data_IF_517168443510
#
_entry.id   IF_517168443510
#
_cell.length_a   1.000
_cell.length_b   1.000
_cell.length_c   1.000
_cell.angle_alpha   90.00
_cell.angle_beta   90.00
_cell.angle_gamma   90.00
#
_symmetry.space_group_name_H-M   'P 1'
#
loop_
_entity.id
_entity.type
_entity.pdbx_description
1 polymer ?
#
# COMPACT_ATOMS: atom_id res chain seq x y z
N UNK A 1 10.71 25.39 -2.82
CA UNK A 1 10.39 24.70 -4.09
C UNK A 1 9.83 25.42 -5.22
N UNK A 2 10.36 25.46 -6.39
CA UNK A 2 9.82 26.28 -7.37
C UNK A 2 8.46 26.01 -7.90
N UNK A 3 7.77 27.03 -8.70
CA UNK A 3 6.05 26.82 -9.03
C UNK A 3 6.25 25.22 -8.94
N UNK A 4 4.79 24.99 -9.15
CA UNK A 4 3.73 23.92 -9.42
C UNK A 4 4.00 23.28 -10.38
N UNK A 5 4.80 22.32 -10.97
CA UNK A 5 4.70 21.34 -12.39
C UNK A 5 3.13 21.02 -12.45
N UNK A 6 2.39 20.91 -13.38
CA UNK A 6 1.10 20.80 -13.67
C UNK A 6 1.41 19.14 -14.56
N UNK A 7 1.59 18.37 -13.65
CA UNK A 7 2.13 16.99 -13.71
C UNK A 7 0.73 16.58 -14.02
N UNK A 8 0.42 16.10 -14.90
CA UNK A 8 -0.84 15.38 -15.78
C UNK A 8 -0.92 13.63 -15.57
N UNK A 9 -2.15 13.49 -14.66
CA UNK A 9 -2.02 12.42 -14.80
C UNK A 9 -2.31 10.85 -16.38
N UNK A 10 -2.69 11.90 -17.62
CA UNK A 10 -2.35 11.54 -18.86
C UNK A 10 -1.19 11.76 -19.44
N UNK A 11 -0.10 12.21 -19.16
CA UNK A 11 1.06 12.22 -19.44
C UNK A 11 1.96 10.67 -18.36
N UNK A 12 1.52 10.22 -17.95
CA UNK A 12 1.82 8.70 -17.68
C UNK A 12 0.71 7.16 -18.00
N UNK A 13 -0.44 7.94 -18.37
CA UNK A 13 -1.17 6.65 -18.30
C UNK A 13 -2.02 6.57 -19.55
N UNK A 14 -2.21 5.55 -20.44
CA UNK A 14 -2.55 5.29 -21.94
C UNK A 14 -3.99 5.55 -21.84
N UNK A 15 -4.52 4.15 -20.90
CA UNK A 15 -6.04 3.79 -20.54
C UNK A 15 -5.85 2.92 -19.13
N UNK A 16 -7.24 3.16 -18.67
CA UNK A 16 -8.00 2.83 -17.58
C UNK A 16 -8.72 1.38 -17.13
N UNK A 17 -8.64 0.53 -16.43
CA UNK A 17 -9.93 -0.69 -16.45
C UNK A 17 -10.05 -0.40 -15.37
N UNK A 18 -11.47 -0.47 -15.03
CA UNK A 18 -12.12 -0.61 -13.35
C UNK A 18 -12.93 -1.88 -13.33
N UNK A 19 -12.11 -2.75 -12.37
CA UNK A 19 -12.98 -4.03 -11.89
C UNK A 19 -13.50 -4.16 -10.54
N UNK A 20 -15.03 -4.28 -10.60
CA UNK A 20 -15.88 -4.40 -9.80
C UNK A 20 -15.95 -5.47 -9.31
N UNK A 21 -15.95 -5.37 -7.86
CA UNK A 21 -16.09 -7.18 -6.81
C UNK A 21 -17.71 -7.32 -6.74
N UNK A 22 -17.64 -8.17 -6.78
CA UNK A 22 -19.11 -8.99 -6.60
C UNK A 22 -19.27 -8.36 -4.87
N UNK A 23 -20.60 -7.97 -4.59
CA UNK A 23 -20.70 -7.78 -3.17
C UNK A 23 -21.76 -9.02 -2.64
N UNK A 24 -20.39 -9.78 -2.11
CA UNK A 24 -20.92 -10.87 -1.04
C UNK A 24 -21.56 -10.34 -0.21
N UNK A 25 -22.25 -10.91 0.86
CA UNK A 25 -23.18 -10.33 1.69
C UNK A 25 -22.42 -10.45 2.70
N UNK A 26 -22.23 -8.77 3.23
CA UNK A 26 -21.34 -8.25 4.56
C UNK A 26 -20.14 -7.73 4.27
N UNK A 27 -19.53 -8.38 2.79
CA UNK A 27 -18.10 -8.07 2.08
C UNK A 27 -17.88 -6.38 2.11
N UNK A 28 -17.94 -6.01 3.36
CA UNK A 28 -17.17 -4.35 3.70
C UNK A 28 -15.57 -4.19 3.69
N UNK A 29 -15.70 -3.52 2.58
CA UNK A 29 -14.28 -2.84 2.04
C UNK A 29 -13.87 -1.90 2.78
N UNK A 30 -13.37 -2.33 3.90
CA UNK A 30 -12.96 -1.21 4.67
C UNK A 30 -11.15 -1.11 4.83
N UNK A 31 -10.08 -0.83 4.91
CA UNK A 31 -8.86 -0.50 5.48
C UNK A 31 -8.09 -1.84 4.81
N UNK A 32 -8.60 -2.73 4.27
CA UNK A 32 -7.95 -3.89 3.43
C UNK A 32 -5.95 -3.59 3.17
N UNK A 33 -5.20 -4.00 4.07
CA UNK A 33 -4.01 -3.50 4.14
C UNK A 33 -3.52 -4.64 2.78
N UNK A 34 -4.09 -5.67 2.74
CA UNK A 34 -3.09 -6.67 1.68
C UNK A 34 -4.40 -7.15 0.57
N UNK A 35 -3.48 -6.41 -0.16
CA UNK A 35 -4.58 -6.41 -1.95
C UNK A 35 -3.39 -7.12 -2.56
N UNK A 36 -3.66 -8.81 -3.29
CA UNK A 36 -2.97 -8.70 -4.65
C UNK A 36 -3.79 -9.13 -6.14
N UNK A 37 -3.14 -8.79 -6.81
CA UNK A 37 -3.81 -8.63 -8.44
C UNK A 37 -2.84 -9.56 -9.47
N UNK A 38 -3.14 -10.83 -10.05
CA UNK A 38 -2.41 -11.15 -10.80
C UNK A 38 -3.44 -11.55 -12.06
N UNK A 39 -2.69 -12.35 -12.98
CA UNK A 39 -3.71 -12.80 -14.20
C UNK A 39 -5.00 -13.07 -14.10
N UNK A 40 -5.12 -13.99 -13.28
CA UNK A 40 -6.54 -15.12 -12.89
C UNK A 40 -7.14 -14.51 -11.43
N UNK A 41 -6.68 -13.96 -10.89
CA UNK A 41 -7.41 -14.00 -9.75
C UNK A 41 -7.17 -12.74 -8.64
N UNK A 42 -7.98 -12.16 -8.11
CA UNK A 42 -8.08 -10.93 -6.72
C UNK A 42 -8.09 -11.66 -5.81
N UNK A 43 -7.13 -11.36 -4.19
CA UNK A 43 -6.90 -11.76 -3.05
C UNK A 43 -6.68 -10.86 -2.49
N UNK A 44 -7.27 -10.78 -1.39
CA UNK A 44 -7.40 -9.28 -0.47
C UNK A 44 -7.66 -9.74 1.39
N UNK A 45 -7.10 -9.37 2.16
CA UNK A 45 -7.89 -9.08 3.30
C UNK A 45 -8.51 -8.47 3.80
N UNK A 46 -9.83 -8.81 4.32
CA UNK A 46 -10.41 -7.69 5.13
C UNK A 46 -10.82 -7.50 6.33
N UNK A 47 -10.17 -6.24 6.59
CA UNK A 47 -9.78 -5.91 8.12
C UNK A 47 -11.31 -6.33 9.27
N UNK A 48 -12.41 -5.53 8.78
CA UNK A 48 -13.57 -5.41 9.13
C UNK A 48 -14.55 -7.40 9.83
N UNK A 49 -14.25 -7.88 8.69
CA UNK A 49 -14.89 -8.95 8.49
C UNK A 49 -14.24 -10.40 9.03
N UNK A 50 -12.22 -9.99 8.50
CA UNK A 50 -11.87 -10.73 9.06
C UNK A 50 -11.80 -12.01 9.00
N UNK A 51 -11.68 -12.12 7.53
CA UNK A 51 -11.72 -12.91 6.52
C UNK A 51 -10.86 -12.47 5.30
N UNK A 52 -9.82 -13.84 4.81
CA UNK A 52 -9.29 -13.46 3.18
C UNK A 52 -10.36 -14.08 2.54
N UNK A 53 -10.10 -13.19 1.01
CA UNK A 53 -10.87 -13.20 -0.37
C UNK A 53 -10.71 -13.48 -1.17
N UNK A 54 -11.14 -14.73 -2.20
CA UNK A 54 -10.52 -15.25 -3.66
C UNK A 54 -11.62 -14.50 -4.09
N UNK A 55 -11.22 -13.51 -5.76
CA UNK A 55 -12.01 -13.60 -6.52
C UNK A 55 -11.23 -14.03 -8.42
N UNK A 56 -12.04 -13.84 -9.30
CA UNK A 56 -11.48 -14.07 -10.40
C UNK A 56 -11.30 -12.41 -10.86
N UNK A 57 -10.44 -12.63 -11.89
CA UNK A 57 -9.93 -11.51 -12.62
C UNK A 57 -10.82 -10.16 -12.96
N UNK A 58 -11.94 -10.72 -13.15
CA UNK A 58 -13.18 -10.35 -13.29
C UNK A 58 -13.78 -9.60 -12.38
N UNK A 59 -13.23 -10.04 -11.07
CA UNK A 59 -14.02 -9.30 -9.64
C UNK A 59 -15.62 -10.33 -9.58
N UNK A 60 -15.46 -11.54 -9.88
CA UNK A 60 -16.59 -12.81 -9.74
C UNK A 60 -16.01 -13.25 -8.27
N UNK A 61 -16.78 -13.02 -7.28
CA UNK A 61 -16.46 -14.21 -6.02
C UNK A 61 -16.28 -15.43 -6.32
N UNK A 62 -14.93 -16.48 -5.58
CA UNK A 62 -14.75 -17.68 -5.88
C UNK A 62 -15.25 -18.26 -4.69
N UNK A 63 -14.31 -17.93 -3.71
CA UNK A 63 -14.40 -18.03 -2.25
C UNK A 63 -13.75 -17.47 -0.73
N UNK A 64 -13.84 -17.81 0.06
CA UNK A 64 -12.97 -17.46 1.14
C UNK A 64 -11.87 -18.64 1.14
N UNK A 65 -10.66 -17.80 1.57
CA UNK A 65 -9.43 -18.09 1.77
C UNK A 65 -8.99 -19.05 3.00
N UNK A 66 -9.38 -20.07 3.53
CA UNK A 66 -9.38 -20.22 4.49
C UNK A 66 -10.71 -20.44 5.30
N UNK A 67 -10.46 -20.14 6.62
CA UNK A 67 -11.94 -19.78 7.93
C UNK A 67 -11.58 -19.32 9.40
N UNK A 68 -12.39 -18.79 9.77
CA UNK A 68 -12.29 -17.84 11.09
C UNK A 68 -12.11 -18.74 12.14
N UNK A 69 -10.81 -18.78 12.95
CA UNK A 69 -10.95 -19.81 14.24
C UNK A 69 -9.42 -19.79 14.51
N UNK A 70 -9.09 -20.50 15.52
CA UNK A 70 -7.71 -20.60 15.87
C UNK A 70 -6.95 -21.51 15.61
N UNK A 71 -7.57 -23.07 14.95
CA UNK A 71 -7.06 -24.51 14.73
C UNK A 71 -6.14 -24.31 13.70
N UNK A 72 -5.18 -25.58 13.16
CA UNK A 72 -4.86 -25.60 12.31
C UNK A 72 -5.21 -25.36 10.91
N UNK A 73 -4.20 -23.92 9.72
CA UNK A 73 -5.08 -23.56 8.79
C UNK A 73 -6.42 -22.80 9.26
N UNK A 74 -6.45 -22.53 10.24
CA UNK A 74 -7.70 -21.09 11.09
C UNK A 74 -6.78 -19.84 10.85
N UNK A 75 -7.61 -18.83 10.96
CA UNK A 75 -7.01 -17.19 11.25
C UNK A 75 -7.79 -16.33 11.82
N UNK A 76 -7.81 -15.54 13.14
CA UNK A 76 -8.59 -14.61 13.74
C UNK A 76 -8.98 -13.30 13.10
N UNK A 77 -7.52 -13.06 12.36
CA UNK A 77 -7.58 -11.69 11.68
C UNK A 77 -6.77 -11.63 10.81
N UNK A 78 -6.72 -12.11 9.48
CA UNK A 78 -6.14 -11.98 8.47
C UNK A 78 -6.25 -10.84 7.57
N UNK A 79 -4.71 -9.78 8.30
CA UNK A 79 -4.37 -8.75 7.48
C UNK A 79 -3.43 -8.69 6.76
N UNK A 80 -3.04 -9.58 5.76
CA UNK A 80 -2.06 -9.58 4.71
C UNK A 80 -2.40 -10.77 3.47
N UNK A 81 -2.27 -10.84 3.01
CA UNK A 81 -2.41 -11.85 1.69
C UNK A 81 -1.28 -11.43 0.66
N UNK A 82 -0.98 -12.84 0.07
CA UNK A 82 -0.13 -12.86 -1.26
C UNK A 82 -0.68 -13.73 -1.96
N UNK A 83 -0.25 -14.07 -3.31
CA UNK A 83 -1.00 -15.14 -4.32
C UNK A 83 0.76 -14.83 -5.26
N UNK A 84 0.95 -16.45 -4.73
CA UNK A 84 2.48 -16.20 -5.74
C UNK A 84 2.15 -16.43 -6.84
N UNK A 85 2.99 -15.66 -8.01
CA UNK A 85 3.27 -15.54 -9.82
C UNK A 85 2.50 -16.39 -10.78
N UNK A 86 3.32 -18.18 -9.87
CA UNK A 86 2.46 -18.85 -10.82
C UNK A 86 0.84 -19.53 -10.40
N UNK A 87 0.29 -17.92 -9.58
CA UNK A 87 -0.90 -18.14 -9.05
C UNK A 87 -1.15 -20.15 -8.73
N UNK A 88 -0.08 -20.85 -7.77
CA UNK A 88 -0.44 -21.98 -7.15
C UNK A 88 -0.29 -22.04 -5.46
N UNK A 89 -0.37 -20.90 -4.82
CA UNK A 89 -0.12 -20.56 -3.63
C UNK A 89 -0.44 -19.21 -3.14
N UNK A 90 -1.35 -19.71 -1.88
CA UNK A 90 -1.99 -18.45 -1.42
C UNK A 90 -1.44 -18.32 0.20
N UNK A 91 -0.57 -17.53 0.35
CA UNK A 91 -0.46 -16.97 2.13
C UNK A 91 -1.15 -16.05 2.64
N UNK A 92 -1.38 -16.41 3.73
CA UNK A 92 -2.16 -15.08 4.48
C UNK A 92 -1.48 -15.06 5.79
N UNK A 93 -1.39 -13.58 6.25
CA UNK A 93 -0.39 -13.73 7.61
C UNK A 93 -1.83 -12.66 8.56
N UNK A 94 -1.49 -13.77 9.86
CA UNK A 94 -2.73 -13.79 10.60
C UNK A 94 -1.97 -12.88 11.82
N UNK A 95 -2.54 -11.77 12.15
CA UNK A 95 -2.08 -11.02 13.21
C UNK A 95 -2.31 -10.92 14.72
N UNK A 96 -3.80 -11.83 14.48
CA UNK A 96 -3.76 -11.95 15.94
C UNK A 96 -3.28 -12.88 16.88
N UNK A 97 -3.52 -14.31 15.72
CA UNK A 97 -2.30 -15.53 16.19
C UNK A 97 -1.68 -15.50 15.82
N UNK A 98 -0.88 -14.42 14.80
CA UNK A 98 0.56 -14.24 14.82
C UNK A 98 1.00 -15.61 13.80
N UNK A 99 0.36 -15.73 13.06
CA UNK A 99 0.74 -16.99 11.96
C UNK A 99 1.31 -16.64 10.56
N UNK A 100 1.85 -17.00 9.69
CA UNK A 100 2.17 -17.53 8.22
C UNK A 100 1.45 -18.79 8.26
N UNK A 101 0.09 -18.82 7.39
CA UNK A 101 -0.89 -19.80 7.21
C UNK A 101 -0.74 -19.99 5.29
N UNK A 102 0.16 -21.02 4.82
CA UNK A 102 0.18 -21.27 3.11
C UNK A 102 -0.86 -22.27 3.19
N UNK A 103 -1.51 -21.61 1.93
CA UNK A 103 -2.91 -22.71 1.45
C UNK A 103 -2.31 -22.58 -0.18
N UNK A 104 -3.26 -23.68 -1.09
CA UNK A 104 -3.01 -23.89 -2.20
C UNK A 104 -3.74 -23.05 -2.86
N UNK A 105 -4.31 -22.62 -4.27
CA UNK A 105 -5.21 -21.74 -4.63
C UNK A 105 -6.85 -22.07 -4.45
N UNK A 106 -6.76 -23.03 -4.36
CA UNK A 106 -8.15 -23.63 -4.28
C UNK A 106 -8.45 -23.17 -2.54
N UNK A 107 -7.61 -22.91 -1.61
CA UNK A 107 -7.77 -22.30 -0.52
C UNK A 107 -7.96 -23.75 0.50
N UNK A 108 -6.91 -24.99 0.37
CA UNK A 108 -6.56 -25.88 0.72
C UNK A 108 -5.63 -25.77 1.76
N UNK A 109 -6.01 -25.94 2.89
CA UNK A 109 -4.47 -25.48 4.13
C UNK A 109 -3.19 -26.69 3.88
N UNK A 110 -1.72 -26.00 3.48
CA UNK A 110 -0.84 -26.57 3.70
C UNK A 110 0.15 -26.83 4.92
N UNK A 111 0.62 -25.28 5.30
CA UNK A 111 1.30 -25.52 6.58
C UNK A 111 0.64 -24.08 6.81
N UNK A 112 1.53 -24.00 8.26
CA UNK A 112 1.40 -23.28 9.07
C UNK A 112 2.61 -22.99 9.81
N UNK A 113 3.06 -21.47 10.36
CA UNK A 113 4.29 -21.27 11.67
C UNK A 113 4.06 -19.94 12.35
N UNK A 114 4.79 -19.87 13.14
CA UNK A 114 4.16 -18.71 13.80
C UNK A 114 4.81 -17.79 13.50
N UNK A 115 5.01 -16.12 13.90
CA UNK A 115 6.09 -15.11 13.99
C UNK A 115 6.65 -15.49 15.05
N UNK A 116 6.11 -15.22 16.49
CA UNK A 116 6.88 -15.42 17.12
C UNK A 116 8.31 -16.26 17.47
N UNK A 117 8.47 -17.10 16.53
CA UNK A 117 9.85 -17.72 16.53
C UNK A 117 10.81 -17.15 15.41
N UNK A 118 10.52 -16.25 14.62
CA UNK A 118 11.39 -15.36 14.26
C UNK A 118 11.64 -14.22 14.14
N UNK A 119 10.27 -13.38 14.47
CA UNK A 119 10.48 -11.96 14.95
C UNK A 119 9.59 -11.90 16.15
N UNK A 120 10.02 -11.91 17.34
CA UNK A 120 9.35 -12.02 18.83
C UNK A 120 8.07 -11.10 19.28
N UNK A 121 8.35 -9.81 18.10
CA UNK A 121 7.44 -8.77 19.47
C UNK A 121 6.35 -7.81 17.80
N UNK A 122 6.08 -7.96 17.17
CA UNK A 122 5.53 -7.00 15.98
C UNK A 122 4.75 -7.03 15.04
N UNK A 123 3.89 -6.00 14.48
CA UNK A 123 2.70 -6.33 13.98
C UNK A 123 3.37 -6.42 12.17
N UNK A 124 2.39 -7.34 11.59
CA UNK A 124 2.78 -7.12 10.14
C UNK A 124 2.79 -6.24 9.20
N UNK A 125 3.59 -5.66 8.38
CA UNK A 125 2.39 -4.27 7.13
C UNK A 125 2.37 -4.93 6.06
N UNK A 126 3.60 -5.19 5.34
CA UNK A 126 3.51 -6.18 3.77
C UNK A 126 4.11 -7.42 3.66
N UNK A 127 3.46 -7.80 2.39
CA UNK A 127 3.58 -9.40 1.97
C UNK A 127 3.64 -9.34 0.48
N UNK A 128 4.95 -9.85 0.07
CA UNK A 128 4.63 -10.02 -1.72
C UNK A 128 5.81 -11.66 -1.98
N UNK A 129 5.15 -12.56 -2.95
CA UNK A 129 5.91 -13.01 -3.47
C UNK A 129 7.08 -12.96 -4.03
N UNK A 130 8.41 -12.65 -3.89
CA UNK A 130 9.16 -12.39 -4.89
C UNK A 130 9.45 -13.36 -5.85
N UNK A 131 9.40 -14.62 -5.74
CA UNK A 131 9.16 -15.73 -7.40
C UNK A 131 8.54 -16.69 -7.03
N UNK A 132 8.55 -17.77 -7.59
CA UNK A 132 7.24 -18.60 -7.06
C UNK A 132 7.70 -19.61 -5.68
N UNK A 133 8.83 -19.44 -5.43
CA UNK A 133 9.26 -20.24 -4.13
C UNK A 133 9.31 -19.27 -2.75
N UNK A 134 9.36 -18.31 -3.38
CA UNK A 134 9.77 -16.71 -1.71
C UNK A 134 9.14 -15.99 -1.94
N UNK A 135 8.66 -15.53 -0.94
CA UNK A 135 7.94 -14.58 -0.71
C UNK A 135 8.34 -13.94 1.10
N UNK A 136 8.37 -12.69 0.51
CA UNK A 136 9.13 -11.54 1.60
C UNK A 136 7.50 -10.86 2.64
N UNK A 137 8.11 -10.66 4.00
CA UNK A 137 7.56 -10.45 4.62
C UNK A 137 8.18 -9.00 5.25
N UNK A 138 7.78 -8.00 5.81
CA UNK A 138 7.95 -6.76 6.84
C UNK A 138 7.11 -6.85 7.71
N UNK A 139 7.71 -6.36 8.74
CA UNK A 139 7.20 -6.08 10.27
C UNK A 139 7.31 -4.27 10.56
N UNK A 140 6.33 -4.12 11.66
CA UNK A 140 6.65 -2.71 12.05
C UNK A 140 8.03 -2.73 12.79
N UNK A 141 9.04 -1.69 13.13
CA UNK A 141 9.59 -1.52 13.60
C UNK A 141 9.34 -1.32 14.98
N UNK A 142 10.75 -2.01 15.83
CA UNK A 142 10.45 -2.49 17.16
C UNK A 142 10.34 -0.92 17.89
N UNK A 143 9.75 -1.12 18.97
CA UNK A 143 10.00 0.36 20.00
C UNK A 143 11.07 0.09 20.69
N UNK A 144 11.37 -1.31 20.76
CA UNK A 144 12.96 -1.57 21.64
C UNK A 144 13.79 -2.16 21.06
N UNK A 145 15.06 -2.45 20.74
CA UNK A 145 15.93 -2.61 19.64
C UNK A 145 15.53 -4.60 20.26
N UNK A 146 15.43 -4.97 19.41
CA UNK A 146 15.35 -6.59 19.73
C UNK A 146 16.81 -7.69 18.93
N UNK A 147 17.16 -8.36 19.32
CA UNK A 147 18.20 -9.12 18.81
C UNK A 147 17.79 -10.04 17.62
N UNK A 148 18.27 -9.48 16.91
CA UNK A 148 18.18 -10.52 15.04
C UNK A 148 16.99 -9.63 14.96
N UNK A 149 16.66 -9.01 15.27
CA UNK A 149 14.99 -8.13 13.92
C UNK A 149 16.07 -7.71 12.74
N UNK A 150 14.90 -7.99 11.94
CA UNK A 150 15.74 -7.39 10.51
C UNK A 150 13.82 -7.00 10.10
N UNK A 151 14.53 -5.81 9.20
CA UNK A 151 13.19 -4.94 8.76
C UNK A 151 12.37 -6.24 7.96
N UNK A 152 12.93 -6.89 7.28
CA UNK A 152 12.12 -7.63 6.49
C UNK A 152 12.70 -9.28 6.03
N UNK A 153 12.11 -10.33 6.05
CA UNK A 153 12.08 -11.43 6.24
C UNK A 153 11.83 -12.58 4.97
N UNK A 154 12.91 -12.91 4.34
CA UNK A 154 12.09 -14.11 3.52
C UNK A 154 12.01 -15.19 3.88
N UNK A 155 11.00 -15.69 3.26
CA UNK A 155 10.63 -17.42 3.60
C UNK A 155 10.23 -18.12 2.12
N UNK A 156 10.47 -19.24 2.25
CA UNK A 156 10.26 -20.36 1.54
C UNK A 156 8.68 -20.62 1.61
N UNK A 157 8.37 -21.47 0.67
CA UNK A 157 7.72 -22.30 0.94
C UNK A 157 7.05 -23.23 1.71
N UNK A 158 8.23 -23.68 2.58
CA UNK A 158 8.09 -24.71 3.72
C UNK A 158 8.28 -23.52 4.83
N UNK A 159 7.90 -22.40 4.81
CA UNK A 159 7.90 -21.02 6.02
C UNK A 159 9.31 -21.08 7.02
N UNK A 160 10.25 -21.61 5.86
CA UNK A 160 11.28 -21.59 6.58
C UNK A 160 12.49 -20.20 6.41
N UNK A 161 12.61 -18.88 7.01
CA UNK A 161 13.59 -18.17 6.93
C UNK A 161 14.59 -18.28 6.12
N UNK A 162 14.60 -17.67 4.91
CA UNK A 162 16.25 -18.40 4.14
C UNK A 162 16.79 -16.85 3.96
N UNK A 163 16.38 -15.82 4.40
CA UNK A 163 16.82 -14.51 4.37
C UNK A 163 16.65 -13.78 5.65
N UNK A 164 17.52 -13.14 6.00
CA UNK A 164 17.35 -11.32 6.63
C UNK A 164 17.54 -10.73 6.09
N UNK A 165 16.71 -9.29 5.54
CA UNK A 165 17.36 -7.98 4.46
C UNK A 165 17.18 -7.09 6.15
N UNK A 166 17.76 -6.06 5.90
CA UNK A 166 17.80 -5.05 6.60
C UNK A 166 18.46 -5.03 7.90
N UNK A 167 19.55 -5.77 8.84
CA UNK A 167 19.38 -6.05 9.74
C UNK A 167 19.54 -4.96 10.53
N UNK A 168 19.46 -4.77 11.98
CA UNK A 168 18.90 -3.70 12.71
C UNK A 168 19.99 -3.67 13.62
N UNK A 169 20.28 -2.68 14.56
CA UNK A 169 21.04 -2.83 15.29
C UNK A 169 20.35 -3.50 16.95
N UNK A 170 21.02 -4.00 17.81
CA UNK A 170 20.10 -4.07 19.14
C UNK A 170 20.92 -3.10 19.93
N UNK A 171 21.04 -1.99 20.06
CA UNK A 171 21.63 -1.52 20.32
C UNK A 171 20.94 -0.73 21.48
N UNK A 172 20.76 -0.62 22.72
CA UNK A 172 19.90 -0.04 23.89
C UNK A 172 19.76 1.69 23.59
N UNK A 173 20.69 2.15 23.14
CA UNK A 173 20.98 3.55 23.09
C UNK A 173 19.70 4.24 21.90
N UNK A 174 20.54 3.57 20.93
CA UNK A 174 19.22 3.81 19.82
C UNK A 174 17.97 4.27 19.77
N UNK A 175 17.82 5.51 19.43
CA UNK A 175 16.29 6.03 19.58
C UNK A 175 15.67 5.37 18.16
N UNK A 176 14.63 4.75 18.42
CA UNK A 176 13.81 4.09 17.69
C UNK A 176 12.47 4.74 17.40
N UNK A 177 11.93 5.09 16.63
CA UNK A 177 10.48 5.35 16.27
C UNK A 177 9.38 4.59 16.29
N UNK A 178 8.25 4.60 17.20
CA UNK A 178 7.23 3.75 17.16
C UNK A 178 6.57 3.56 17.06
N UNK A 179 6.63 4.37 15.48
CA UNK A 179 5.33 4.30 14.11
C UNK A 179 5.36 4.41 12.74
N UNK A 180 6.68 3.99 12.31
CA UNK A 180 7.27 3.69 11.18
C UNK A 180 6.37 2.27 10.57
N UNK A 181 5.66 2.88 9.73
CA UNK A 181 5.15 2.60 8.53
C UNK A 181 6.29 1.74 7.48
N UNK A 182 6.28 0.39 7.32
CA UNK A 182 7.40 0.26 6.45
C UNK A 182 6.37 -0.32 4.93
N UNK A 183 6.65 0.26 3.95
CA UNK A 183 6.15 -0.17 2.79
C UNK A 183 7.22 -0.72 1.80
N UNK A 184 6.88 -1.97 1.31
CA UNK A 184 7.39 -2.56 0.23
C UNK A 184 6.46 -2.85 -0.81
N UNK A 185 6.81 -2.22 -2.10
CA UNK A 185 6.46 -1.83 -3.63
C UNK A 185 7.42 -2.88 -4.67
N UNK A 186 6.71 -3.18 -5.49
CA UNK A 186 6.88 -3.95 -6.29
C UNK A 186 7.80 -2.58 -7.28
N UNK A 187 8.97 -2.89 -8.15
CA UNK A 187 9.84 -2.34 -8.93
C UNK A 187 9.88 -2.68 -10.48
N UNK A 188 10.75 -2.56 -11.43
CA UNK A 188 10.96 -3.08 -12.31
C UNK A 188 11.12 -4.41 -12.21
N UNK A 189 12.38 -4.95 -11.55
CA UNK A 189 13.21 -6.36 -11.16
C UNK A 189 13.76 -6.71 -9.74
N UNK A 190 12.64 -5.86 -8.67
CA UNK A 190 12.58 -6.38 -7.71
C UNK A 190 11.68 -5.55 -6.47
N UNK A 191 12.42 -4.85 -5.24
CA UNK A 191 11.59 -4.53 -4.48
C UNK A 191 12.07 -2.65 -3.95
N UNK A 192 11.17 -1.69 -3.94
CA UNK A 192 10.98 -0.44 -2.93
C UNK A 192 11.04 -0.78 -1.91
N UNK A 193 11.60 -0.25 -0.81
CA UNK A 193 11.54 -0.49 0.48
C UNK A 193 11.95 0.93 1.29
N UNK A 194 10.86 1.58 1.87
CA UNK A 194 11.30 2.84 2.91
C UNK A 194 10.71 2.36 4.62
N UNK A 195 10.83 3.08 5.26
CA UNK A 195 10.40 3.72 6.47
C UNK A 195 10.13 4.76 6.66
N UNK A 196 9.14 5.14 7.44
CA UNK A 196 8.19 6.40 7.55
C UNK A 196 9.28 7.77 8.14
N UNK A 197 10.33 7.53 8.80
CA UNK A 197 10.53 8.39 9.43
C UNK A 197 12.60 8.29 9.06
N UNK A 198 12.67 7.54 7.76
CA UNK A 198 14.06 7.59 7.15
C UNK A 198 13.94 8.06 6.43
N UNK A 199 15.20 8.52 5.73
CA UNK A 199 15.41 9.53 4.90
C UNK A 199 15.76 8.75 3.71
N UNK A 200 15.80 7.25 3.64
CA UNK A 200 16.96 6.46 2.70
C UNK A 200 15.74 5.70 2.48
N UNK A 201 15.53 5.78 1.03
CA UNK A 201 14.96 4.78 0.11
C UNK A 201 15.50 3.66 -0.50
N UNK A 202 15.57 2.40 0.01
CA UNK A 202 16.36 1.19 0.04
C UNK A 202 15.22 0.13 -1.87
N UNK A 203 16.49 0.34 -2.58
CA UNK A 203 16.41 -0.75 -3.38
C UNK A 203 16.62 -2.19 -3.20
N UNK A 204 15.99 -3.45 -3.43
CA UNK A 204 16.09 -4.82 -3.00
C UNK A 204 15.67 -5.58 -4.59
N UNK A 205 16.85 -5.68 -5.08
CA UNK A 205 17.09 -6.71 -6.09
C UNK A 205 16.42 -7.85 -6.12
N UNK A 206 16.43 -8.67 -7.13
CA UNK A 206 15.87 -10.26 -7.17
C UNK A 206 16.55 -11.38 -6.68
N UNK A 207 17.87 -10.98 -6.25
CA UNK A 207 18.64 -11.90 -4.97
C UNK A 207 18.37 -11.48 -3.56
N UNK A 208 18.11 -10.31 -3.50
CA UNK A 208 17.65 -9.71 -1.67
C UNK A 208 18.44 -8.89 -1.72
N UNK A 209 19.85 -9.04 -2.29
CA UNK A 209 20.75 -7.25 -2.48
C UNK A 209 20.07 -5.89 -2.04
N UNK A 210 20.47 -5.46 -1.15
CA UNK A 210 20.46 -3.94 -0.86
C UNK A 210 21.06 -3.11 -1.63
N UNK A 211 20.52 -1.70 -1.63
CA UNK A 211 20.94 -0.63 -2.24
C UNK A 211 20.40 0.36 -1.56
N UNK A 212 21.07 1.46 -1.12
CA UNK A 212 20.31 2.86 -0.85
C UNK A 212 20.43 3.75 -2.02
N UNK A 213 18.83 3.63 -2.27
CA UNK A 213 18.66 4.03 -3.62
C UNK A 213 18.69 5.83 -3.64
N UNK A 214 17.93 6.21 -2.63
CA UNK A 214 17.98 7.55 -2.45
C UNK A 214 17.75 8.04 -1.25
N UNK A 215 18.43 9.48 -1.29
CA UNK A 215 18.52 10.24 0.54
C UNK A 215 17.54 11.27 0.05
N UNK A 216 16.55 11.37 0.69
CA UNK A 216 15.33 12.51 0.63
C UNK A 216 15.80 13.08 1.56
N UNK A 217 16.54 13.66 1.19
CA UNK A 217 16.79 15.39 2.47
C UNK A 217 15.58 16.23 3.67
N UNK A 218 15.42 15.09 4.41
CA UNK A 218 14.19 15.45 5.47
C UNK A 218 15.30 17.17 6.37
N UNK A 219 15.15 17.97 6.02
CA UNK A 219 16.29 18.88 6.83
C UNK A 219 15.61 18.66 8.75
N UNK A 220 14.83 18.29 8.80
CA UNK A 220 13.62 18.21 10.20
C UNK A 220 13.09 16.95 10.45
N UNK A 221 14.08 15.93 11.00
CA UNK A 221 13.80 13.91 11.17
C UNK A 221 13.24 14.39 12.81
N UNK A 222 11.65 14.08 12.45
CA UNK A 222 11.04 13.60 14.04
C UNK A 222 11.16 12.20 14.59
N UNK A 223 11.70 12.32 15.91
CA UNK A 223 11.64 11.04 16.57
C UNK A 223 10.50 10.39 17.19
N UNK A 224 9.61 10.08 16.33
CA UNK A 224 8.14 9.75 16.34
C UNK A 224 7.32 9.04 17.73
N UNK A 225 6.69 9.48 18.68
CA UNK A 225 5.89 8.80 19.78
C UNK A 225 4.56 8.27 19.32
N UNK A 226 3.55 9.09 18.46
CA UNK A 226 2.38 8.92 17.89
C UNK A 226 2.04 9.65 17.02
N UNK A 227 0.61 8.56 16.26
CA UNK A 227 0.51 9.19 15.16
C UNK A 227 -0.73 10.57 15.67
N UNK A 228 -0.37 11.77 14.72
CA UNK A 228 -1.39 12.92 14.42
C UNK A 228 -1.03 13.61 16.09
N UNK A 229 -0.17 13.51 16.99
CA UNK A 229 0.04 14.28 18.07
C UNK A 229 1.13 15.41 17.72
N UNK A 230 0.47 16.80 18.19
CA UNK A 230 1.75 18.10 17.91
C UNK A 230 3.12 17.41 18.72
N UNK A 231 4.08 16.96 18.34
CA UNK A 231 4.99 16.99 19.22
C UNK A 231 5.20 18.22 19.72
N UNK A 232 6.17 18.48 20.93
CA UNK A 232 6.72 20.14 20.92
C UNK A 232 7.97 19.55 21.59
N UNK A 233 8.97 20.32 20.90
CA UNK A 233 10.47 19.88 21.14
C UNK A 233 10.83 20.17 22.50
N UNK A 234 12.00 20.43 22.98
CA UNK A 234 12.34 20.37 24.82
C UNK A 234 11.79 22.43 25.49
N UNK A 235 11.60 23.06 24.40
CA UNK A 235 11.31 24.35 24.60
C UNK A 235 10.12 24.48 24.63
N UNK A 236 8.73 23.39 23.95
CA UNK A 236 7.62 23.92 24.28
C UNK A 236 7.20 24.11 22.79
N UNK A 237 7.54 23.92 21.97
CA UNK A 237 7.68 24.70 20.17
C UNK A 237 6.83 22.95 19.11
N UNK A 238 6.35 23.30 18.45
CA UNK A 238 5.63 22.03 17.84
C UNK A 238 7.14 21.94 16.75
N UNK A 239 7.40 20.45 17.26
CA UNK A 239 8.59 19.89 16.32
C UNK A 239 8.15 19.72 14.97
N UNK A 240 8.94 20.23 14.05
CA UNK A 240 8.90 20.19 12.53
C UNK A 240 8.87 18.59 12.25
N UNK A 241 7.76 18.10 11.92
CA UNK A 241 7.79 16.27 11.43
C UNK A 241 7.60 15.96 10.15
N UNK A 242 8.34 15.65 9.23
CA UNK A 242 7.68 15.24 8.06
C UNK A 242 8.25 14.03 7.88
N UNK A 243 7.15 13.02 7.28
CA UNK A 243 6.95 11.67 6.92
C UNK A 243 6.43 11.30 5.98
N UNK A 244 7.78 10.33 5.21
CA UNK A 244 6.97 9.50 4.03
C UNK A 244 6.30 8.42 4.39
N UNK A 245 4.96 9.05 3.61
CA UNK A 245 3.90 7.91 3.90
C UNK A 245 3.85 7.25 2.96
N UNK A 246 4.13 7.11 1.66
CA UNK A 246 4.66 6.07 0.41
C UNK A 246 5.11 6.81 -0.38
N UNK A 247 5.69 5.36 -1.38
CA UNK A 247 6.90 5.76 -2.53
C UNK A 247 6.64 5.07 -3.55
N UNK A 248 5.89 5.41 -4.80
CA UNK A 248 5.62 4.74 -5.71
C UNK A 248 6.90 4.91 -6.72
N UNK A 249 7.74 3.97 -7.05
CA UNK A 249 8.92 4.16 -7.91
C UNK A 249 8.38 3.45 -9.05
N UNK A 250 8.57 4.17 -10.30
CA UNK A 250 8.30 4.23 -11.78
C UNK A 250 9.56 4.00 -12.34
N UNK A 251 9.92 4.33 -13.66
CA UNK A 251 11.01 3.71 -14.46
C UNK A 251 11.76 5.47 -14.38
N UNK A 252 11.09 5.97 -15.24
CA UNK A 252 11.80 7.45 -14.96
C UNK A 252 11.08 8.91 -14.28
N UNK A 253 10.72 8.29 -12.72
CA UNK A 253 9.98 8.98 -11.93
C UNK A 253 9.51 8.32 -10.40
N UNK A 254 9.58 9.09 -9.85
CA UNK A 254 9.03 8.57 -8.65
C UNK A 254 8.01 9.57 -7.50
N UNK A 255 7.59 9.02 -6.98
CA UNK A 255 6.19 9.80 -6.61
C UNK A 255 6.49 9.61 -4.92
N UNK A 256 6.53 10.51 -4.22
CA UNK A 256 6.13 10.30 -3.03
C UNK A 256 5.49 11.04 -2.12
N UNK A 257 4.68 10.39 -1.22
CA UNK A 257 3.60 10.79 -0.43
C UNK A 257 4.33 11.83 0.90
N UNK A 258 4.08 12.90 1.34
CA UNK A 258 4.70 13.29 2.45
C UNK A 258 3.68 13.62 3.34
N UNK A 259 3.62 13.46 4.72
CA UNK A 259 3.29 14.50 5.80
C UNK A 259 4.06 15.88 6.16
N UNK A 260 4.34 16.72 6.12
CA UNK A 260 5.09 17.58 6.69
C UNK A 260 4.25 18.99 7.35
N UNK A 261 4.30 18.55 8.49
CA UNK A 261 3.74 19.16 9.82
C UNK A 261 2.70 19.07 9.83
N UNK A 262 1.47 17.74 9.82
CA UNK A 262 0.66 17.31 9.51
C UNK A 262 -0.15 17.77 8.11
N UNK A 263 0.23 18.54 7.45
CA UNK A 263 -0.01 18.81 5.83
C UNK A 263 0.39 17.99 4.87
N UNK A 264 -0.99 17.15 4.80
CA UNK A 264 -0.18 16.32 2.98
C UNK A 264 0.41 16.66 2.35
N UNK A 265 1.15 16.21 1.40
CA UNK A 265 2.21 17.35 0.52
C UNK A 265 2.90 15.73 -0.70
N UNK A 266 2.06 16.19 -1.47
CA UNK A 266 3.04 14.90 -2.71
C UNK A 266 4.03 15.48 -3.36
N UNK A 267 5.29 14.85 -3.71
CA UNK A 267 6.14 15.07 -4.38
C UNK A 267 6.67 14.30 -5.61
N UNK A 268 6.80 14.54 -7.26
CA UNK A 268 7.19 14.03 -8.01
C UNK A 268 9.05 14.39 -7.96
N UNK A 269 9.48 13.25 -8.68
CA UNK A 269 11.03 13.53 -8.72
C UNK A 269 10.76 12.99 -10.04
N UNK A 270 11.56 14.03 -10.71
CA UNK A 270 11.97 13.08 -12.02
C UNK A 270 13.19 12.79 -12.30
N UNK A 271 13.72 11.33 -12.61
CA UNK A 271 14.73 10.63 -12.42
C UNK A 271 15.75 11.13 -13.73
N UNK A 272 15.50 11.54 -14.75
CA UNK A 272 15.90 12.22 -15.85
C UNK A 272 16.82 13.68 -15.30
N UNK A 273 15.58 14.43 -15.14
CA UNK A 273 16.12 15.92 -14.96
C UNK A 273 16.80 15.88 -13.56
N UNK A 274 16.53 14.77 -12.56
CA UNK A 274 16.93 14.80 -11.10
C UNK A 274 16.64 16.21 -10.36
N UNK A 275 15.11 16.31 -10.87
CA UNK A 275 14.99 17.23 -10.26
C UNK A 275 13.36 16.89 -9.42
N UNK A 276 12.91 17.39 -8.31
CA UNK A 276 11.70 17.35 -7.57
C UNK A 276 10.73 18.66 -7.61
N UNK A 277 9.32 18.41 -8.17
CA UNK A 277 8.57 18.95 -7.80
C UNK A 277 7.77 18.67 -6.91
N UNK A 278 7.10 20.00 -6.13
CA UNK A 278 5.88 19.72 -5.84
C UNK A 278 4.71 20.11 -6.06
N UNK A 279 3.51 18.59 -6.01
CA UNK A 279 2.67 18.92 -6.82
C UNK A 279 1.77 19.08 -5.72
N UNK A 280 0.68 19.92 -6.37
CA UNK A 280 -0.73 20.35 -5.63
C UNK A 280 -1.53 22.02 -5.82
N UNK A 281 -2.32 21.25 -5.56
CA UNK A 281 -3.90 22.39 -6.12
C UNK A 281 -4.74 20.89 -5.80
N UNK A 282 -5.36 21.47 -4.80
CA UNK A 282 -7.24 21.29 -4.70
C UNK A 282 -8.11 21.14 -5.68
N UNK A 283 -8.48 20.05 -5.98
CA UNK A 283 -9.13 19.33 -6.94
C UNK A 283 -10.57 19.86 -6.91
N UNK A 284 -11.18 20.85 -8.07
CA UNK A 284 -12.28 21.51 -7.98
C UNK A 284 -13.50 20.10 -8.09
N UNK A 285 -14.57 20.42 -7.59
CA UNK A 285 -15.88 19.35 -7.03
C UNK A 285 -15.52 18.62 -5.63
N UNK A 286 -14.63 18.91 -5.17
CA UNK A 286 -14.37 18.06 -3.71
C UNK A 286 -15.47 19.01 -2.88
N UNK A 287 -16.20 18.69 -2.28
CA UNK A 287 -16.98 19.36 -1.08
C UNK A 287 -16.93 19.25 0.42
N UNK A 288 -15.92 18.35 0.94
CA UNK A 288 -15.38 17.89 2.08
C UNK A 288 -13.97 18.94 2.10
N UNK A 289 -14.00 19.91 3.47
CA UNK A 289 -12.48 20.14 3.87
C UNK A 289 -11.87 19.85 4.61
N UNK A 290 -11.44 18.43 4.08
CA UNK A 290 -10.40 17.03 4.96
C UNK A 290 -9.06 17.25 4.28
N UNK A 291 -8.10 18.10 4.86
CA UNK A 291 -7.23 18.11 4.57
C UNK A 291 -6.37 17.13 4.63
N UNK A 292 -7.09 15.31 5.06
CA UNK A 292 -6.07 14.60 4.85
C UNK A 292 -5.08 14.23 4.08
N UNK A 293 -5.88 13.71 3.08
CA UNK A 293 -5.75 12.98 1.63
C UNK A 293 -5.81 14.15 0.02
N UNK A 294 -5.05 15.14 0.27
CA UNK A 294 -4.97 15.58 -0.67
C UNK A 294 -4.25 14.63 -1.97
N UNK A 295 -4.73 14.67 -2.85
CA UNK A 295 -3.90 13.92 -4.07
C UNK A 295 -3.67 15.28 -5.06
N UNK A 296 -2.36 15.03 -5.46
CA UNK A 296 -1.48 16.14 -6.33
C UNK A 296 -1.70 15.76 -7.66
N UNK A 297 -1.44 14.51 -8.32
CA UNK A 297 -1.34 14.47 -9.80
C UNK A 297 -2.79 14.99 -9.95
N UNK A 298 -2.90 16.39 -11.37
CA UNK A 298 -3.99 16.33 -11.72
C UNK A 298 -4.68 15.13 -12.65
N UNK A 299 -5.85 14.70 -11.75
CA UNK A 299 -6.65 13.25 -12.51
C UNK A 299 -7.39 13.54 -13.42
N UNK A 300 -6.78 14.24 -15.07
CA UNK A 300 -7.58 14.51 -16.01
C UNK A 300 -7.34 13.28 -17.24
N UNK A 301 -7.23 12.16 -16.06
CA UNK A 301 -8.08 11.01 -17.36
C UNK A 301 -9.27 10.35 -16.88
N UNK A 302 -9.74 10.26 -15.64
CA UNK A 302 -10.99 10.38 -15.10
C UNK A 302 -11.48 10.77 -14.03
N UNK A 303 -10.80 11.86 -13.19
CA UNK A 303 -11.28 13.05 -12.92
C UNK A 303 -11.56 12.74 -11.32
N UNK A 304 -11.49 11.50 -10.68
CA UNK A 304 -11.87 11.24 -9.69
C UNK A 304 -10.42 11.14 -8.49
N UNK A 305 -10.42 11.15 -7.15
CA UNK A 305 -9.62 11.58 -5.79
C UNK A 305 -10.16 11.18 -4.86
N UNK A 306 -9.47 10.61 -4.08
CA UNK A 306 -7.85 10.31 -3.88
C UNK A 306 -7.83 9.30 -4.69
N UNK A 307 -7.25 8.37 -5.76
CA UNK A 307 -6.79 7.74 -6.06
C UNK A 307 -5.36 6.90 -5.05
N UNK A 308 -6.19 5.31 -4.45
CA UNK A 308 -4.94 5.45 -3.89
C UNK A 308 -4.29 4.06 -4.43
N UNK A 309 -3.52 4.24 -4.78
CA UNK A 309 -2.10 3.03 -5.16
C UNK A 309 -2.24 2.22 -4.34
N UNK A 310 -1.89 0.88 -4.88
CA UNK A 310 -1.78 -0.22 -3.66
C UNK A 310 -0.38 -1.01 -4.21
N UNK A 311 -0.64 -1.02 -5.69
CA UNK A 311 0.72 -1.86 -6.15
C UNK A 311 1.50 -1.02 -7.58
N UNK A 312 2.25 -1.76 -8.09
CA UNK A 312 3.26 -1.56 -9.83
C UNK A 312 3.11 -2.98 -9.91
N UNK A 313 2.39 -3.72 -11.38
CA UNK A 313 2.93 -4.87 -11.73
C UNK A 313 4.11 -3.75 -13.39
N UNK A 314 5.08 -4.36 -13.17
CA UNK A 314 6.15 -3.95 -13.92
C UNK A 314 6.43 -4.64 -15.60
N UNK A 315 5.65 -5.63 -15.62
CA UNK A 315 6.07 -6.83 -16.19
C UNK A 315 4.81 -6.24 -17.46
N UNK A 316 3.47 -5.62 -16.67
CA UNK A 316 2.51 -4.97 -17.75
C UNK A 316 2.14 -3.77 -17.73
N UNK A 317 3.30 -3.07 -17.04
CA UNK A 317 3.30 -1.87 -16.98
C UNK A 317 1.82 -1.14 -16.44
N UNK A 318 1.56 -1.86 -15.08
CA UNK A 318 -0.08 -1.55 -14.87
C UNK A 318 0.84 -0.63 -13.27
N UNK A 319 -0.40 0.53 -12.72
CA UNK A 319 -0.40 0.78 -11.76
C UNK A 319 -1.63 0.20 -11.12
N UNK A 320 -2.13 -0.56 -9.94
CA UNK A 320 -2.89 -1.13 -9.51
C UNK A 320 -2.96 -0.22 -8.49
N UNK A 321 -4.50 0.48 -8.23
CA UNK A 321 -5.23 1.27 -7.31
C UNK A 321 -6.66 0.88 -6.90
N UNK A 322 -7.13 2.15 -5.87
CA UNK A 322 -8.45 1.54 -5.56
C UNK A 322 -9.07 2.69 -5.08
N UNK A 323 -10.23 2.70 -5.48
CA UNK A 323 -11.36 3.98 -5.41
C UNK A 323 -11.98 3.30 -4.46
N UNK A 324 -12.79 3.72 -3.28
CA UNK A 324 -13.61 3.46 -2.53
C UNK A 324 -15.32 4.58 -2.57
N UNK A 325 -15.67 4.12 -3.64
CA UNK A 325 -17.26 4.80 -3.76
C UNK A 325 -17.72 5.30 -2.49
N UNK A 326 -18.35 4.36 -1.74
CA UNK A 326 -18.90 4.74 -0.55
C UNK A 326 -17.88 6.29 0.56
N UNK A 327 -16.89 6.28 0.40
CA UNK A 327 -16.35 7.40 1.32
C UNK A 327 -16.49 8.12 0.04
N UNK A 328 -16.16 8.49 -0.88
CA UNK A 328 -16.37 9.58 -2.09
C UNK A 328 -18.15 10.29 -1.79
N UNK A 329 -19.01 9.50 -1.65
CA UNK A 329 -20.58 10.14 -1.68
C UNK A 329 -20.21 11.05 -1.15
N UNK A 330 -19.31 11.67 0.37
CA UNK A 330 -19.46 12.35 1.44
C UNK A 330 -18.25 13.17 1.39
N UNK A 331 -17.98 13.35 -0.01
CA UNK A 331 -16.48 13.76 -0.44
C UNK A 331 -16.92 14.84 -1.65
N UNK A 332 -17.66 14.34 -2.62
CA UNK A 332 -17.39 14.97 -3.87
C UNK A 332 -19.00 15.51 -4.08
N UNK A 333 -18.96 16.33 -4.83
CA UNK A 333 -19.95 17.07 -5.86
C UNK A 333 -19.98 15.81 -6.93
N UNK A 334 -20.93 15.35 -7.34
CA UNK A 334 -21.50 14.45 -8.32
C UNK A 334 -21.44 15.01 -9.83
N UNK A 335 -22.52 16.22 -9.16
CA UNK A 335 -22.67 16.84 -10.67
C UNK A 335 -21.68 17.73 -11.25
N UNK A 336 -20.99 18.13 -10.64
CA UNK A 336 -19.64 18.72 -10.76
C UNK A 336 -18.50 17.57 -11.48
N UNK A 337 -18.52 16.42 -10.88
CA UNK A 337 -17.07 15.44 -11.24
C UNK A 337 -17.92 15.37 -12.85
N UNK A 338 -19.77 15.09 -13.25
CA UNK A 338 -19.51 14.42 -14.23
C UNK A 338 -19.41 15.72 -15.38
N UNK A 339 -18.87 16.83 -14.96
CA UNK A 339 -18.50 18.05 -16.07
C UNK A 339 -17.31 18.42 -16.02
N UNK A 340 -16.55 17.54 -15.37
CA UNK A 340 -15.23 17.52 -15.70
C UNK A 340 -14.87 17.22 -17.06
N UNK A 341 -13.87 18.15 -17.78
CA UNK A 341 -13.15 17.50 -18.67
C UNK A 341 -11.93 16.56 -18.44
N UNK A 342 -12.16 15.24 -19.04
CA UNK A 342 -11.41 14.66 -18.44
C UNK A 342 -11.13 13.21 -20.05
N UNK A 343 -9.90 12.82 -20.31
CA UNK A 343 -9.25 11.93 -21.43
C UNK A 343 -10.02 10.86 -21.66
N UNK A 344 -10.91 10.11 -20.31
CA UNK A 344 -11.04 9.07 -20.15
C UNK A 344 -12.89 9.14 -20.15
N UNK A 345 -13.83 9.89 -20.51
CA UNK A 345 -14.81 10.33 -19.64
C UNK A 345 -16.25 9.26 -19.33
N UNK A 346 -16.02 7.94 -19.89
CA UNK A 346 -16.46 6.55 -19.79
C UNK A 346 -16.04 6.07 -18.51
N UNK A 347 -14.65 6.26 -18.06
CA UNK A 347 -14.48 5.45 -16.72
C UNK A 347 -14.90 6.47 -15.67
N UNK A 348 -14.82 7.55 -16.14
CA UNK A 348 -15.19 9.11 -14.86
C UNK A 348 -16.70 9.02 -14.94
N UNK A 349 -17.61 8.65 -15.57
CA UNK A 349 -19.25 8.43 -15.71
C UNK A 349 -19.62 7.02 -14.95
N UNK A 350 -18.73 6.16 -15.25
CA UNK A 350 -19.40 4.76 -14.51
C UNK A 350 -18.53 4.92 -13.07
N UNK A 351 -17.50 5.35 -12.77
CA UNK A 351 -16.95 5.93 -11.44
C UNK A 351 -18.31 6.57 -10.69
N UNK A 352 -18.45 7.55 -10.90
CA UNK A 352 -19.29 8.40 -10.71
C UNK A 352 -21.15 7.41 -10.54
N UNK A 353 -21.22 6.57 -11.30
CA UNK A 353 -22.53 5.96 -11.28
C UNK A 353 -22.39 4.93 -9.62
N UNK A 354 -20.89 4.35 -9.50
CA UNK A 354 -20.56 3.61 -8.61
C UNK A 354 -20.74 4.24 -7.30
N UNK A 355 -20.18 5.42 -7.39
CA UNK A 355 -20.41 6.55 -5.91
C UNK A 355 -21.88 6.75 -6.23
N UNK A 356 -22.85 7.23 -6.45
CA UNK A 356 -24.35 7.47 -6.44
C UNK A 356 -25.06 6.51 -5.87
N UNK A 357 -24.46 5.17 -6.55
CA UNK A 357 -25.06 3.96 -6.03
C UNK A 357 -25.05 3.43 -4.82
N UNK A 358 -23.56 3.57 -4.51
CA UNK A 358 -23.25 3.57 -3.11
C UNK A 358 -24.22 3.44 -1.91
N UNK A 359 -24.38 2.41 -1.02
CA UNK A 359 -25.47 2.42 -0.47
C UNK A 359 -24.68 3.11 1.21
N UNK A 360 -23.91 3.91 0.95
CA UNK A 360 -23.42 4.11 2.13
C UNK A 360 -22.37 3.21 3.04
N UNK A 361 -22.18 1.67 2.67
CA UNK A 361 -21.66 0.80 2.80
C UNK A 361 -20.18 0.60 1.74
N UNK A 362 -19.01 0.81 2.61
CA UNK A 362 -17.57 0.49 2.03
C UNK A 362 -17.60 -0.24 0.58
N UNK A 363 -17.86 -0.33 -0.69
CA UNK A 363 -17.98 -1.13 -1.93
C UNK A 363 -16.34 -0.27 -2.49
N UNK A 364 -15.65 -1.41 -2.69
CA UNK A 364 -14.09 -1.02 -3.42
C UNK A 364 -14.44 -1.50 -4.95
N UNK A 365 -13.82 -0.61 -6.16
CA UNK A 365 -13.60 -0.44 -6.73
C UNK A 365 -12.03 -0.81 -7.01
N UNK A 366 -11.41 -1.68 -8.14
CA UNK A 366 -10.03 -1.47 -7.98
C UNK A 366 -9.76 -0.80 -9.90
N UNK A 367 -9.09 0.05 -9.67
CA UNK A 367 -8.42 0.50 -10.55
C UNK A 367 -7.60 0.39 -11.34
N UNK A 368 -7.23 -0.02 -12.43
CA UNK A 368 -6.20 -0.62 -12.89
C UNK A 368 -5.70 0.43 -14.36
N UNK A 369 -4.76 0.85 -13.94
CA UNK A 369 -4.13 2.58 -14.83
C UNK A 369 -2.56 1.55 -15.94
N UNK A 370 -2.87 1.62 -16.56
CA UNK A 370 -1.77 0.98 -17.94
C UNK A 370 -1.02 1.98 -18.28
N UNK A 371 0.14 2.23 -18.19
CA UNK A 371 1.53 3.42 -18.38
C UNK A 371 1.69 2.72 -19.69
N UNK A 372 1.91 4.23 -20.26
CA UNK A 372 2.70 4.38 -21.81
C UNK A 372 3.38 3.73 -22.06
#
# INVERSE_FOLDING_TARGET
METPGDFRLSDLVSDVEIIELDTVKDAYFVNSMGLTLTDHFICFACDIQKKAYLFDRSGKFIRNVGRVGKGPGEYVWPRMVAVSPDERYIVVGDESTRKLILYDINGQYIRERRFKEDNPAFTLVSMAFKDNGNFMVTFRRPSRPVPGFASILTYDLNLKVVQRILPRSADPEEAMSNLSYMSMIRSEDGFCFWETYKDTLYYIDKEGMVEPQYHIGIKNHCFSMGFGLPEFDSSGKQAICTMIMDVLDLPDRLFIDVIHMGESRNVLYDKKLKRAFSIGQPIACDTADNSWVKTSVINDVFGIEPINISNYNPDKKEIIARVMPGWAVDSHDITCLRQRNVTLPAIRDRLADLIESADGVANMAIVVMKLK
#
